data_IF_799246859997
#
_entry.id   IF_799246859997
#
_cell.length_a   1.000
_cell.length_b   1.000
_cell.length_c   1.000
_cell.angle_alpha   90.00
_cell.angle_beta   90.00
_cell.angle_gamma   90.00
#
_symmetry.space_group_name_H-M   'P 1'
#
loop_
_entity.id
_entity.type
_entity.pdbx_description
1 polymer ?
#
# COMPACT_ATOMS: atom_id res chain seq x y z
N UNK A 1 -20.57 -32.36 -11.37
CA UNK A 1 -21.61 -31.28 -11.26
C UNK A 1 -20.58 -30.30 -10.56
N UNK A 2 -20.19 -29.43 -10.75
CA UNK A 2 -19.25 -28.35 -10.56
C UNK A 2 -19.69 -27.44 -9.41
N UNK A 3 -18.85 -27.47 -8.38
CA UNK A 3 -18.64 -26.68 -7.22
C UNK A 3 -18.40 -25.00 -7.82
N UNK A 4 -19.76 -24.56 -8.02
CA UNK A 4 -19.82 -23.02 -8.41
C UNK A 4 -18.40 -23.00 -7.08
N UNK A 5 -17.32 -22.27 -7.69
CA UNK A 5 -16.98 -21.01 -6.06
C UNK A 5 -17.56 -20.42 -6.20
N UNK A 6 -18.01 -20.18 -4.84
CA UNK A 6 -18.97 -18.85 -4.25
C UNK A 6 -18.17 -18.08 -4.69
N UNK A 7 -18.47 -17.17 -5.69
CA UNK A 7 -18.14 -15.69 -5.81
C UNK A 7 -17.71 -15.23 -4.14
N UNK A 8 -16.62 -14.51 -3.32
CA UNK A 8 -16.34 -13.59 -2.35
C UNK A 8 -16.74 -12.36 -2.79
N UNK A 9 -18.02 -11.92 -2.68
CA UNK A 9 -18.35 -10.92 -2.49
C UNK A 9 -17.79 -9.84 -1.25
N UNK A 10 -16.64 -8.93 -1.76
CA UNK A 10 -16.63 -8.12 -0.68
C UNK A 10 -17.65 -7.97 0.69
N UNK A 11 -16.83 -7.59 1.93
CA UNK A 11 -18.14 -7.41 2.92
C UNK A 11 -18.87 -5.73 2.73
N UNK A 12 -17.88 -5.07 2.12
CA UNK A 12 -18.19 -3.60 1.49
C UNK A 12 -19.68 -3.52 0.78
N UNK A 13 -19.80 -4.74 -0.25
CA UNK A 13 -21.16 -4.60 -1.10
C UNK A 13 -22.47 -4.69 -0.52
N UNK A 14 -22.52 -5.44 0.42
CA UNK A 14 -23.74 -5.24 1.75
C UNK A 14 -24.21 -4.02 2.79
N UNK A 15 -23.32 -2.93 2.29
CA UNK A 15 -22.98 -1.66 3.23
C UNK A 15 -23.68 -0.82 2.59
N UNK A 16 -24.46 0.14 3.10
CA UNK A 16 -25.08 1.82 2.31
C UNK A 16 -23.83 2.41 1.56
N UNK A 17 -24.54 2.46 0.53
CA UNK A 17 -23.69 3.46 -0.03
C UNK A 17 -23.00 4.50 0.50
N UNK A 18 -23.24 5.31 1.32
CA UNK A 18 -22.79 6.27 1.96
C UNK A 18 -21.33 5.25 2.69
N UNK A 19 -21.25 4.48 3.00
CA UNK A 19 -20.24 3.81 4.02
C UNK A 19 -18.91 3.09 3.31
N UNK A 20 -17.77 3.20 3.15
CA UNK A 20 -16.86 2.94 2.43
C UNK A 20 -16.40 0.93 2.52
N UNK A 21 -15.90 1.07 4.08
CA UNK A 21 -15.94 -0.24 4.57
C UNK A 21 -16.30 -0.74 6.18
N UNK A 22 -15.61 -2.17 6.98
CA UNK A 22 -15.80 -1.88 8.26
C UNK A 22 -13.93 -2.31 8.43
N UNK A 23 -13.78 -1.72 9.43
CA UNK A 23 -12.37 -2.23 9.71
C UNK A 23 -12.35 -3.37 10.30
N UNK A 24 -11.56 -4.18 10.51
CA UNK A 24 -10.55 -5.16 11.31
C UNK A 24 -11.12 -4.97 12.80
N UNK A 25 -11.18 -3.71 13.21
CA UNK A 25 -12.53 -3.80 14.80
C UNK A 25 -13.87 -3.67 14.96
N UNK A 26 -14.04 -3.28 13.50
CA UNK A 26 -15.77 -3.96 13.41
C UNK A 26 -16.08 -2.07 13.35
N UNK A 27 -15.51 -0.83 13.24
CA UNK A 27 -16.09 -0.02 13.14
C UNK A 27 -16.61 0.59 11.32
N UNK A 28 -17.33 1.11 11.44
CA UNK A 28 -17.57 1.58 9.98
C UNK A 28 -17.36 2.60 9.27
N UNK A 29 -16.40 2.77 8.17
CA UNK A 29 -15.83 3.73 7.57
C UNK A 29 -16.87 4.49 6.83
N UNK A 30 -16.58 5.67 7.05
CA UNK A 30 -17.56 6.41 5.80
C UNK A 30 -16.66 7.65 5.33
N UNK A 31 -16.40 7.87 4.33
CA UNK A 31 -15.97 9.04 3.76
C UNK A 31 -16.85 10.56 3.17
N UNK A 32 -16.79 11.79 3.40
CA UNK A 32 -16.93 12.46 2.89
C UNK A 32 -16.40 12.90 1.30
N UNK A 33 -17.13 12.73 0.62
CA UNK A 33 -16.18 13.40 -0.61
C UNK A 33 -15.59 14.63 -1.01
N UNK A 34 -13.90 14.68 -0.31
CA UNK A 34 -13.10 15.17 -0.32
C UNK A 34 -13.10 16.00 -1.85
N UNK A 35 -12.83 17.42 -1.88
CA UNK A 35 -12.36 18.12 -2.41
C UNK A 35 -11.34 18.05 -2.85
N UNK A 36 -9.96 17.46 -3.78
CA UNK A 36 -9.08 17.01 -4.32
C UNK A 36 -8.37 17.96 -4.64
N UNK A 37 -7.59 18.86 -4.19
CA UNK A 37 -7.14 20.01 -4.06
C UNK A 37 -6.80 20.06 -5.68
N UNK A 38 -7.18 21.62 -5.81
CA UNK A 38 -7.09 21.73 -7.42
C UNK A 38 -6.34 20.92 -8.41
N UNK A 39 -4.41 21.58 -7.80
CA UNK A 39 -3.99 20.89 -8.65
C UNK A 39 -3.60 19.92 -9.03
N UNK A 40 -4.09 18.66 -8.33
CA UNK A 40 -4.26 17.05 -8.36
C UNK A 40 -5.23 16.95 -9.32
N UNK A 41 -6.24 17.93 -9.30
CA UNK A 41 -7.31 17.38 -10.20
C UNK A 41 -6.90 18.11 -11.77
N UNK A 42 -6.04 19.03 -11.91
CA UNK A 42 -5.60 19.84 -13.01
C UNK A 42 -4.96 18.85 -13.82
N UNK A 43 -4.05 18.04 -12.84
CA UNK A 43 -2.74 17.35 -13.27
C UNK A 43 -3.20 16.25 -13.78
N UNK A 44 -4.33 15.77 -12.89
CA UNK A 44 -4.92 14.30 -13.35
C UNK A 44 -5.87 14.27 -14.89
N UNK A 45 -6.54 15.50 -14.79
CA UNK A 45 -7.65 16.02 -15.97
C UNK A 45 -6.14 15.77 -17.12
N UNK A 46 -5.10 16.42 -17.47
CA UNK A 46 -3.93 16.77 -18.25
C UNK A 46 -4.11 15.37 -18.55
N UNK A 47 -3.49 14.38 -17.56
CA UNK A 47 -3.14 13.17 -17.86
C UNK A 47 -3.93 12.27 -18.81
N UNK A 48 -5.55 12.09 -17.94
CA UNK A 48 -6.25 11.56 -18.55
C UNK A 48 -6.44 11.89 -20.33
N UNK A 49 -6.75 13.10 -20.52
CA UNK A 49 -6.70 13.73 -21.68
C UNK A 49 -5.86 13.22 -22.98
N UNK A 50 -4.14 13.19 -22.48
CA UNK A 50 -3.16 12.76 -23.24
C UNK A 50 -3.40 11.48 -23.84
N UNK A 51 -3.96 11.00 -22.85
CA UNK A 51 -3.84 9.48 -22.89
C UNK A 51 -4.94 9.25 -24.13
N UNK A 52 -5.88 9.79 -24.38
CA UNK A 52 -6.90 9.62 -25.17
C UNK A 52 -6.72 10.48 -26.32
N UNK A 53 -5.48 11.13 -26.87
CA UNK A 53 -4.91 11.98 -27.52
C UNK A 53 -4.16 11.01 -28.41
N UNK A 54 -3.67 9.96 -27.50
CA UNK A 54 -2.45 9.05 -27.25
C UNK A 54 -3.07 7.60 -28.08
N UNK A 55 -4.70 7.82 -27.93
CA UNK A 55 -5.13 6.22 -28.20
C UNK A 55 -5.06 5.41 -27.17
N UNK A 56 -4.31 5.64 -25.76
CA UNK A 56 -4.24 4.86 -24.77
C UNK A 56 -5.78 4.84 -23.54
N UNK A 57 -6.38 5.00 -24.04
CA UNK A 57 -7.65 4.26 -23.41
C UNK A 57 -7.40 3.81 -21.80
N UNK A 58 -6.59 2.76 -21.75
CA UNK A 58 -6.99 1.96 -20.13
C UNK A 58 -5.91 3.27 -19.43
N UNK A 59 -4.86 4.23 -20.01
CA UNK A 59 -4.48 4.98 -18.85
C UNK A 59 -5.88 5.64 -18.42
N UNK A 60 -6.54 6.75 -19.78
CA UNK A 60 -7.77 7.23 -19.45
C UNK A 60 -8.68 6.75 -18.53
N UNK A 61 -8.94 5.59 -18.48
CA UNK A 61 -9.63 5.05 -17.32
C UNK A 61 -8.93 5.22 -15.69
N UNK A 62 -7.85 4.71 -16.32
CA UNK A 62 -7.19 4.80 -14.90
C UNK A 62 -6.62 5.68 -14.04
N UNK A 63 -6.96 6.99 -15.12
CA UNK A 63 -6.95 8.30 -14.34
C UNK A 63 -7.56 8.80 -13.69
N UNK A 64 -9.38 8.60 -14.44
CA UNK A 64 -10.70 8.71 -13.95
C UNK A 64 -10.83 7.89 -12.58
N UNK A 65 -10.63 6.54 -12.45
CA UNK A 65 -10.97 5.94 -11.59
C UNK A 65 -10.10 6.27 -10.71
N UNK A 66 -8.73 6.53 -10.25
CA UNK A 66 -7.39 7.32 -9.31
C UNK A 66 -8.06 8.89 -8.93
N UNK A 67 -8.88 9.12 -9.52
CA UNK A 67 -9.20 10.78 -9.41
C UNK A 67 -10.35 10.33 -8.62
N UNK A 68 -11.30 9.46 -8.80
CA UNK A 68 -12.72 9.23 -7.75
C UNK A 68 -12.08 9.06 -6.33
N UNK A 69 -10.70 8.15 -6.26
CA UNK A 69 -10.36 7.19 -5.46
C UNK A 69 -9.83 8.21 -4.51
N UNK A 70 -9.14 9.85 -4.95
CA UNK A 70 -8.28 10.64 -4.65
C UNK A 70 -9.56 11.49 -3.68
N UNK A 71 -10.69 11.58 -4.17
CA UNK A 71 -11.78 12.22 -3.34
C UNK A 71 -12.54 11.29 -2.45
N UNK A 72 -11.66 10.60 -2.13
CA UNK A 72 -12.26 9.29 -0.81
C UNK A 72 -12.99 8.18 -1.41
N UNK A 73 -13.91 8.43 -2.90
CA UNK A 73 -14.81 7.32 -3.15
C UNK A 73 -14.29 5.90 -3.60
N UNK A 74 -13.72 5.08 -2.83
CA UNK A 74 -12.94 3.98 -3.16
C UNK A 74 -14.12 3.02 -3.67
N UNK A 75 -15.16 2.81 -3.30
CA UNK A 75 -16.11 1.78 -3.70
C UNK A 75 -16.27 2.12 -5.30
N UNK A 76 -16.93 3.33 -5.61
CA UNK A 76 -17.14 3.94 -6.79
C UNK A 76 -15.57 3.84 -7.69
N UNK A 77 -14.24 3.99 -7.11
CA UNK A 77 -12.97 3.46 -8.03
C UNK A 77 -13.00 2.25 -8.32
N UNK A 78 -13.82 1.11 -7.38
CA UNK A 78 -13.32 -0.24 -7.56
C UNK A 78 -14.45 -0.29 -8.66
N UNK A 79 -15.77 -0.18 -8.87
CA UNK A 79 -16.60 -0.01 -9.76
C UNK A 79 -16.23 0.32 -10.94
N UNK A 80 -15.64 1.43 -11.57
CA UNK A 80 -14.85 1.96 -12.12
C UNK A 80 -13.80 1.12 -12.98
N UNK A 81 -12.83 0.30 -12.33
CA UNK A 81 -11.60 -0.37 -12.80
C UNK A 81 -12.55 -1.67 -12.97
N UNK A 82 -13.82 -2.16 -12.32
CA UNK A 82 -14.51 -3.42 -12.61
C UNK A 82 -14.97 -3.45 -13.81
N UNK A 83 -15.53 -2.11 -14.26
CA UNK A 83 -16.20 -2.03 -15.68
C UNK A 83 -14.72 -1.50 -16.19
N UNK A 84 -14.11 -1.01 -16.67
CA UNK A 84 -12.71 -1.24 -17.28
C UNK A 84 -11.98 -2.51 -17.32
N UNK A 85 -12.07 -3.49 -16.58
CA UNK A 85 -11.23 -5.11 -16.72
C UNK A 85 -12.51 -5.41 -17.73
N UNK A 86 -13.80 -5.64 -17.41
CA UNK A 86 -14.55 -5.89 -18.57
C UNK A 86 -14.10 -5.93 -19.99
N UNK A 87 -13.79 -4.69 -20.06
CA UNK A 87 -13.20 -4.33 -21.06
C UNK A 87 -12.25 -4.52 -21.87
N UNK A 88 -11.12 -4.66 -20.93
CA UNK A 88 -9.92 -5.12 -21.38
C UNK A 88 -9.32 -5.57 -19.94
N UNK A 89 -9.59 -6.94 -20.42
CA UNK A 89 -9.20 -8.13 -19.06
C UNK A 89 -8.23 -8.71 -19.50
N UNK A 90 -6.77 -8.25 -20.45
CA UNK A 90 -5.63 -8.81 -20.22
C UNK A 90 -4.68 -7.64 -19.21
N UNK A 91 -5.08 -6.47 -19.06
CA UNK A 91 -4.50 -5.29 -18.66
C UNK A 91 -3.78 -5.80 -17.54
N UNK A 92 -2.72 -5.91 -17.00
CA UNK A 92 -1.79 -6.24 -15.70
C UNK A 92 -2.32 -5.00 -14.67
N UNK A 93 -2.32 -3.56 -14.95
CA UNK A 93 -2.45 -2.38 -14.45
C UNK A 93 -3.80 -1.87 -13.79
N UNK A 94 -5.24 -2.55 -14.46
CA UNK A 94 -6.44 -2.42 -13.99
C UNK A 94 -6.24 -3.49 -13.66
N UNK A 95 -6.29 -4.52 -12.70
CA UNK A 95 -5.98 -5.11 -11.97
C UNK A 95 -5.30 -4.89 -10.94
N UNK A 96 -3.95 -4.29 -11.05
CA UNK A 96 -2.92 -4.15 -10.01
C UNK A 96 -3.72 -2.48 -9.31
N UNK A 97 -4.45 -1.78 -9.82
CA UNK A 97 -4.77 -0.62 -9.56
C UNK A 97 -6.34 -0.82 -8.09
N UNK A 98 -6.93 -2.08 -9.16
CA UNK A 98 -8.56 -2.25 -8.66
C UNK A 98 -8.09 -3.14 -7.17
N UNK A 99 -6.98 -3.58 -7.23
CA UNK A 99 -6.34 -4.06 -5.95
C UNK A 99 -5.95 -3.79 -4.57
N UNK A 100 -5.76 -2.62 -5.24
CA UNK A 100 -4.81 -1.11 -4.75
C UNK A 100 -6.14 -0.64 -3.07
N UNK A 101 -6.87 -0.62 -4.53
CA UNK A 101 -8.48 -0.02 -4.10
C UNK A 101 -9.57 -1.08 -3.33
N UNK A 102 -9.50 -2.29 -3.25
CA UNK A 102 -9.39 -3.76 -2.22
C UNK A 102 -8.64 -3.68 -0.87
N UNK A 103 -7.43 -3.22 -0.95
CA UNK A 103 -6.16 -3.03 0.46
C UNK A 103 -7.27 -2.14 1.31
N UNK A 104 -7.28 -0.53 0.54
CA UNK A 104 -7.84 0.11 1.53
C UNK A 104 -9.27 -0.11 1.70
N UNK A 105 -10.06 -0.93 1.17
CA UNK A 105 -11.69 -1.46 1.78
C UNK A 105 -11.34 -2.46 2.20
N UNK A 106 -10.31 -2.66 2.77
CA UNK A 106 -9.85 -4.13 3.69
C UNK A 106 -10.80 -5.10 2.98
N UNK A 107 -10.77 -5.16 1.75
CA UNK A 107 -11.10 -6.69 1.04
C UNK A 107 -9.32 -7.46 0.47
N UNK A 108 -8.54 -8.02 1.14
CA UNK A 108 -7.60 -8.74 1.13
C UNK A 108 -7.43 -9.66 0.52
N UNK A 109 -8.83 -10.29 0.15
CA UNK A 109 -8.51 -11.80 -0.39
C UNK A 109 -8.83 -11.27 -2.04
N UNK A 110 -9.32 -10.17 -2.36
CA UNK A 110 -9.84 -9.54 -3.46
C UNK A 110 -8.36 -9.20 -4.24
N UNK A 111 -8.14 -8.14 -2.92
CA UNK A 111 -6.67 -7.83 -3.62
C UNK A 111 -5.84 -8.41 -4.08
N UNK A 112 -5.43 -9.97 -3.31
CA UNK A 112 -4.39 -10.73 -3.58
C UNK A 112 -4.81 -11.32 -4.79
N UNK A 113 -6.09 -11.49 -5.14
CA UNK A 113 -6.43 -12.29 -6.23
C UNK A 113 -6.31 -11.29 -7.61
N UNK A 114 -6.04 -9.94 -7.16
CA UNK A 114 -5.92 -8.70 -8.57
C UNK A 114 -4.44 -8.65 -8.50
N UNK A 115 -3.88 -8.40 -7.25
CA UNK A 115 -2.28 -8.69 -7.73
C UNK A 115 -1.24 -9.81 -8.09
N UNK A 116 -2.07 -11.24 -7.75
CA UNK A 116 -1.78 -12.00 -8.57
C UNK A 116 -2.18 -11.87 -9.95
N UNK A 117 -3.36 -11.51 -10.46
CA UNK A 117 -3.81 -12.00 -12.24
C UNK A 117 -2.50 -10.96 -12.95
N UNK A 118 -2.24 -9.38 -12.45
CA UNK A 118 -1.59 -8.28 -12.51
C UNK A 118 -0.19 -9.20 -12.77
N UNK A 119 0.36 -9.73 -11.78
CA UNK A 119 1.76 -10.41 -11.79
C UNK A 119 1.70 -11.47 -12.67
N UNK A 120 0.71 -12.34 -12.70
CA UNK A 120 0.54 -13.18 -14.16
C UNK A 120 1.05 -12.46 -15.47
N UNK A 121 0.07 -11.94 -15.98
CA UNK A 121 -0.45 -10.59 -17.09
C UNK A 121 1.10 -10.27 -17.43
N UNK A 122 1.58 -9.53 -16.43
CA UNK A 122 3.14 -8.96 -16.76
C UNK A 122 3.99 -9.74 -16.74
N UNK A 123 4.43 -11.49 -16.50
CA UNK A 123 5.27 -12.13 -16.50
C UNK A 123 6.01 -12.57 -17.54
N UNK A 124 6.79 -12.38 -17.95
CA UNK A 124 8.12 -11.92 -19.06
C UNK A 124 8.07 -11.04 -20.50
N UNK A 125 6.96 -10.08 -19.51
CA UNK A 125 6.77 -8.49 -20.35
C UNK A 125 7.90 -7.66 -19.69
N UNK A 126 8.10 -6.67 -20.49
CA UNK A 126 9.20 -5.40 -19.73
C UNK A 126 8.39 -4.18 -18.87
N UNK A 127 8.99 -4.40 -18.10
CA UNK A 127 8.46 -3.08 -16.70
C UNK A 127 7.77 -1.58 -17.72
N UNK A 128 6.86 -1.52 -16.42
CA UNK A 128 6.34 -0.31 -16.88
C UNK A 128 6.04 0.56 -15.91
N UNK A 129 7.15 1.71 -16.11
CA UNK A 129 7.36 3.26 -15.14
C UNK A 129 5.84 3.57 -14.85
N UNK A 130 5.43 3.82 -13.51
CA UNK A 130 3.68 4.63 -13.86
C UNK A 130 4.10 5.69 -12.89
N UNK A 131 3.12 6.89 -13.78
CA UNK A 131 3.19 8.15 -13.54
C UNK A 131 2.81 8.20 -11.83
N UNK A 132 3.12 9.42 -11.23
CA UNK A 132 2.58 9.89 -10.06
C UNK A 132 1.24 10.40 -10.35
N UNK A 133 0.49 10.30 -9.20
CA UNK A 133 -0.91 11.18 -9.32
C UNK A 133 -0.10 13.19 -9.31
N UNK A 134 0.36 13.11 -8.29
CA UNK A 134 0.99 13.81 -8.15
C UNK A 134 2.79 13.99 -8.02
N UNK A 135 3.67 14.68 -9.05
CA UNK A 135 4.84 14.28 -8.97
C UNK A 135 5.87 14.99 -7.18
N UNK A 136 7.01 13.85 -7.06
CA UNK A 136 7.75 14.44 -6.24
C UNK A 136 8.48 15.59 -6.81
N UNK A 137 9.45 16.10 -5.90
CA UNK A 137 10.10 17.62 -6.29
C UNK A 137 10.83 17.23 -6.87
N UNK A 138 11.70 16.30 -7.69
CA UNK A 138 12.48 16.13 -8.62
C UNK A 138 11.63 15.77 -9.91
N UNK A 139 10.16 14.99 -10.34
CA UNK A 139 9.57 15.03 -10.90
C UNK A 139 9.97 13.56 -11.67
N UNK A 140 10.34 12.53 -10.66
CA UNK A 140 11.02 11.41 -11.17
C UNK A 140 10.21 10.11 -10.35
N UNK A 141 9.38 10.00 -11.61
CA UNK A 141 8.65 8.48 -10.94
C UNK A 141 8.84 7.51 -10.33
N UNK A 142 8.87 6.76 -9.19
CA UNK A 142 9.98 5.86 -8.49
C UNK A 142 9.53 4.36 -8.61
N UNK A 143 8.27 4.46 -9.09
CA UNK A 143 7.11 3.42 -8.77
C UNK A 143 7.10 2.74 -10.46
N UNK A 144 6.62 1.00 -10.23
CA UNK A 144 6.33 0.92 -11.60
C UNK A 144 5.55 -0.21 -11.54
N UNK A 145 4.85 -0.88 -12.91
CA UNK A 145 3.53 -1.75 -12.41
C UNK A 145 4.16 -3.30 -11.68
N UNK A 146 5.75 -3.77 -12.25
CA UNK A 146 5.58 -4.85 -11.28
C UNK A 146 6.20 -4.37 -9.96
N UNK A 147 7.10 -3.16 -10.01
CA UNK A 147 7.72 -3.00 -8.51
C UNK A 147 5.88 -2.84 -7.06
N UNK A 148 4.89 -1.88 -7.77
CA UNK A 148 3.91 -1.81 -7.17
C UNK A 148 3.13 -2.92 -7.07
N UNK A 149 2.74 -4.13 -7.96
CA UNK A 149 1.94 -5.28 -7.73
C UNK A 149 2.83 -6.06 -6.77
N UNK A 150 4.02 -6.22 -6.41
CA UNK A 150 4.96 -6.92 -5.80
C UNK A 150 4.90 -5.94 -4.42
N UNK A 151 4.78 -5.09 -4.04
CA UNK A 151 4.96 -4.11 -3.45
C UNK A 151 3.17 -4.41 -2.27
N UNK A 152 2.37 -4.26 -3.01
CA UNK A 152 1.24 -4.73 -2.54
C UNK A 152 0.75 -5.94 -2.32
N UNK A 153 0.96 -6.73 -3.04
CA UNK A 153 0.46 -8.56 -3.03
C UNK A 153 1.16 -8.81 -1.78
N UNK A 154 2.60 -8.13 -1.36
CA UNK A 154 3.28 -8.60 0.14
C UNK A 154 2.77 -7.75 0.99
N UNK A 155 2.30 -6.75 0.93
CA UNK A 155 1.27 -5.92 1.72
C UNK A 155 -0.17 -6.87 2.66
N UNK A 156 -0.81 -6.88 1.21
CA UNK A 156 -2.02 -7.68 1.63
C UNK A 156 -2.00 -9.45 2.50
N UNK A 157 -0.77 -10.21 2.23
CA UNK A 157 -0.72 -11.00 2.60
C UNK A 157 -0.38 -10.35 4.05
N UNK A 158 1.26 -9.58 4.59
CA UNK A 158 1.25 -9.00 5.62
C UNK A 158 -0.19 -9.29 6.22
N UNK A 159 -1.12 -8.09 6.20
CA UNK A 159 -1.69 -7.47 6.91
C UNK A 159 -2.77 -8.61 7.14
N UNK A 160 -2.92 -9.96 6.90
CA UNK A 160 -3.74 -11.11 6.84
C UNK A 160 -2.75 -12.03 7.90
N UNK A 161 -1.26 -11.65 8.21
CA UNK A 161 -0.68 -12.32 9.12
C UNK A 161 -0.16 -13.46 8.00
N UNK A 162 -0.04 -13.98 6.58
CA UNK A 162 0.26 -15.07 5.81
C UNK A 162 1.15 -14.95 5.51
N UNK A 163 2.97 -14.55 6.43
CA UNK A 163 3.91 -13.61 6.14
C UNK A 163 5.00 -15.19 5.18
N UNK A 164 4.38 -15.76 5.13
CA UNK A 164 5.11 -16.54 4.26
C UNK A 164 5.13 -16.15 2.84
N UNK A 165 4.07 -15.83 2.26
CA UNK A 165 3.82 -15.43 0.79
C UNK A 165 4.32 -13.99 1.16
N UNK A 166 3.95 -13.25 2.12
CA UNK A 166 4.21 -11.81 1.80
C UNK A 166 5.80 -11.59 1.58
N UNK A 167 6.58 -12.50 2.67
CA UNK A 167 8.15 -12.90 2.29
C UNK A 167 8.32 -12.78 0.72
N UNK A 168 7.51 -13.93 0.38
CA UNK A 168 8.13 -14.11 -1.22
C UNK A 168 7.58 -13.37 -2.33
N UNK A 169 6.64 -12.51 -2.17
CA UNK A 169 6.09 -11.53 -2.64
C UNK A 169 7.09 -10.05 -3.27
N UNK A 170 7.70 -10.16 -1.90
CA UNK A 170 8.88 -9.21 -1.32
C UNK A 170 10.25 -9.62 -1.95
N UNK A 171 10.37 -10.50 -2.07
CA UNK A 171 11.58 -11.13 -2.70
C UNK A 171 11.23 -11.24 -4.24
N UNK A 172 10.40 -11.07 -4.87
CA UNK A 172 10.36 -11.15 -5.98
C UNK A 172 10.48 -9.26 -6.43
N UNK A 173 9.55 -8.54 -5.50
CA UNK A 173 9.68 -6.82 -5.42
C UNK A 173 10.88 -6.04 -5.74
N UNK A 174 11.80 -7.45 -4.64
CA UNK A 174 13.51 -6.45 -4.42
C UNK A 174 14.35 -7.09 -5.79
N UNK A 175 13.84 -7.85 -6.66
CA UNK A 175 14.56 -8.73 -8.08
C UNK A 175 14.35 -7.23 -8.80
N UNK A 176 13.36 -6.82 -9.28
CA UNK A 176 12.68 -5.80 -10.07
C UNK A 176 12.76 -4.53 -9.66
N UNK A 177 12.99 -3.80 -8.29
CA UNK A 177 13.16 -2.92 -7.69
C UNK A 177 14.83 -2.03 -8.28
N UNK A 178 14.42 -1.14 -9.05
CA UNK A 178 15.56 -0.28 -9.48
C UNK A 178 16.24 0.62 -9.44
N UNK A 179 15.58 1.53 -8.27
CA UNK A 179 15.82 2.71 -7.75
C UNK A 179 15.94 2.15 -5.74
N UNK A 180 16.28 3.18 -5.08
CA UNK A 180 16.87 3.42 -3.80
C UNK A 180 15.77 3.42 -3.09
N UNK A 181 14.55 4.29 -3.14
CA UNK A 181 13.18 4.74 -3.09
C UNK A 181 12.38 3.05 -2.53
N UNK A 182 12.11 2.33 -3.84
CA UNK A 182 11.53 1.07 -3.86
C UNK A 182 11.85 -0.19 -3.18
N UNK A 183 13.23 0.06 -3.29
CA UNK A 183 14.44 -0.88 -2.41
C UNK A 183 14.31 -0.57 -0.81
N UNK A 184 14.00 0.53 -0.62
CA UNK A 184 14.06 0.93 1.00
C UNK A 184 12.67 0.09 1.41
N UNK A 185 11.76 0.92 0.93
CA UNK A 185 10.27 0.28 1.19
C UNK A 185 10.18 -1.28 0.89
N UNK A 186 10.84 -2.16 0.08
CA UNK A 186 11.05 -3.64 0.29
C UNK A 186 11.45 -4.09 1.55
N UNK A 187 12.81 -3.36 1.93
CA UNK A 187 13.62 -4.11 3.05
C UNK A 187 12.41 -3.73 3.99
N UNK A 188 12.11 -2.49 4.49
CA UNK A 188 10.94 -2.27 5.43
C UNK A 188 10.23 -3.37 5.99
N UNK A 189 9.16 -3.24 4.72
CA UNK A 189 8.14 -4.76 5.54
C UNK A 189 8.46 -5.38 4.80
N UNK A 190 9.58 -6.40 4.35
CA UNK A 190 10.19 -7.79 4.35
C UNK A 190 11.20 -8.07 5.81
N UNK A 191 11.50 -7.00 6.31
CA UNK A 191 12.25 -7.00 7.31
C UNK A 191 11.24 -7.81 8.72
N UNK A 192 10.17 -6.47 8.50
CA UNK A 192 8.96 -6.75 9.83
C UNK A 192 8.62 -8.22 9.62
N UNK A 193 8.57 -8.80 8.38
CA UNK A 193 7.53 -10.25 7.78
C UNK A 193 8.79 -11.09 8.14
N UNK A 194 9.59 -10.75 8.28
CA UNK A 194 10.91 -11.75 8.56
C UNK A 194 10.66 -11.42 9.97
N UNK A 195 10.78 -11.28 10.51
CA UNK A 195 11.01 -10.72 12.36
C UNK A 195 9.52 -11.41 12.64
N UNK A 196 8.83 -11.00 12.14
CA UNK A 196 6.85 -12.01 12.67
C UNK A 196 7.05 -13.44 12.08
N UNK A 197 7.93 -14.16 11.19
CA UNK A 197 8.15 -15.53 11.03
C UNK A 197 9.72 -15.88 12.06
N UNK A 198 10.38 -15.55 13.07
CA UNK A 198 11.36 -15.76 13.70
C UNK A 198 12.39 -15.98 12.95
N UNK A 199 12.69 -14.90 11.77
CA UNK A 199 14.08 -15.31 11.02
C UNK A 199 14.67 -14.22 11.22
N UNK A 200 15.02 -14.15 12.38
CA UNK A 200 15.79 -12.89 12.77
C UNK A 200 17.25 -12.94 11.97
N UNK A 201 17.87 -13.76 11.83
CA UNK A 201 19.22 -13.90 11.36
C UNK A 201 19.22 -13.49 9.96
N UNK A 202 17.75 -13.48 8.93
CA UNK A 202 18.01 -12.94 8.10
C UNK A 202 17.21 -11.89 7.91
N UNK A 203 16.55 -11.35 8.65
CA UNK A 203 16.41 -10.23 8.82
C UNK A 203 17.48 -9.01 9.19
N UNK A 204 18.39 -9.66 10.01
CA UNK A 204 19.25 -8.79 10.02
C UNK A 204 20.23 -8.61 8.97
N UNK A 205 20.52 -9.80 8.30
CA UNK A 205 21.46 -9.36 6.57
C UNK A 205 20.68 -8.42 5.66
N UNK A 206 19.26 -8.67 5.83
CA UNK A 206 18.32 -8.00 4.97
C UNK A 206 18.48 -6.61 5.59
N UNK A 207 18.87 -5.93 6.72
CA UNK A 207 18.58 -4.74 6.96
C UNK A 207 20.27 -3.87 6.89
N UNK A 208 21.15 -5.29 6.90
CA UNK A 208 22.52 -4.72 7.23
C UNK A 208 22.69 -3.97 5.06
N UNK A 209 21.80 -4.40 4.74
CA UNK A 209 22.17 -3.64 3.41
C UNK A 209 21.39 -1.88 3.13
N UNK A 210 21.35 -1.61 4.09
CA UNK A 210 20.83 -0.22 4.49
C UNK A 210 21.88 0.39 5.20
N UNK A 211 21.80 1.81 4.20
CA UNK A 211 22.93 2.93 5.38
C UNK A 211 22.12 3.61 5.41
N UNK A 212 22.92 4.75 6.33
CA UNK A 212 22.35 5.97 6.74
C UNK A 212 22.69 7.21 5.42
N UNK A 213 23.73 6.73 4.28
CA UNK A 213 23.79 7.79 2.98
C UNK A 213 23.25 7.42 2.29
N UNK A 214 22.17 6.43 2.19
CA UNK A 214 21.30 6.33 1.42
C UNK A 214 20.95 8.10 0.52
N UNK A 215 20.61 8.16 -0.62
CA UNK A 215 19.72 9.02 -1.56
C UNK A 215 18.73 8.70 -1.72
N UNK A 216 17.46 9.31 -1.05
CA UNK A 216 16.17 8.99 -1.27
C UNK A 216 15.34 10.38 -2.08
N UNK A 217 14.07 9.93 -2.76
CA UNK A 217 13.42 11.07 -2.90
C UNK A 217 12.48 10.92 -2.18
N UNK A 218 11.60 10.15 -1.89
CA UNK A 218 10.49 10.07 -0.82
C UNK A 218 10.59 9.50 0.03
N UNK A 219 10.98 8.37 0.54
CA UNK A 219 10.71 7.07 1.12
C UNK A 219 11.71 7.28 2.27
N UNK A 220 11.93 8.60 2.88
CA UNK A 220 12.34 8.79 3.75
C UNK A 220 12.37 7.83 5.25
N UNK A 221 10.59 8.01 5.38
CA UNK A 221 10.42 7.36 6.84
C UNK A 221 10.47 6.09 6.83
N UNK A 222 10.53 5.51 5.83
CA UNK A 222 10.91 3.94 6.05
C UNK A 222 12.31 3.85 6.30
N UNK A 223 13.20 4.66 5.94
CA UNK A 223 14.65 4.36 6.14
C UNK A 223 14.44 4.73 7.21
N UNK A 224 14.54 6.40 7.99
CA UNK A 224 14.89 6.77 9.55
C UNK A 224 14.33 4.84 10.11
N UNK A 225 12.95 4.57 9.60
CA UNK A 225 12.27 3.58 10.66
C UNK A 225 13.61 2.21 10.13
N UNK A 226 13.92 1.85 9.73
CA UNK A 226 15.25 1.24 9.41
C UNK A 226 16.75 1.45 10.20
N UNK A 227 16.98 2.91 10.26
CA UNK A 227 17.80 2.98 11.06
C UNK A 227 17.40 2.87 12.69
N UNK A 228 16.22 3.31 12.97
CA UNK A 228 15.97 2.81 14.52
C UNK A 228 16.17 1.59 14.42
N UNK A 229 15.85 0.63 14.10
CA UNK A 229 15.56 -0.84 13.81
C UNK A 229 16.81 -1.61 14.24
N UNK A 230 18.00 -0.67 12.67
CA UNK A 230 19.21 -0.99 13.11
C UNK A 230 20.36 -0.53 14.37
N UNK A 231 19.47 0.54 15.38
CA UNK A 231 19.99 0.99 16.66
C UNK A 231 20.53 2.41 16.00
N UNK A 232 20.63 2.88 15.02
CA UNK A 232 21.46 3.72 15.00
C UNK A 232 20.70 5.37 15.14
N UNK A 233 19.64 5.28 14.55
CA UNK A 233 18.64 6.61 15.15
C UNK A 233 18.11 6.52 16.33
N UNK A 234 17.46 7.20 17.55
CA UNK A 234 16.66 7.04 18.52
C UNK A 234 15.08 7.33 18.02
N UNK A 235 14.31 6.36 18.64
CA UNK A 235 12.61 5.75 18.51
C UNK A 235 12.36 7.70 18.62
N UNK A 236 12.99 7.87 20.07
CA UNK A 236 11.99 9.25 20.33
C UNK A 236 12.70 10.58 19.19
N UNK A 237 13.19 10.33 18.64
CA UNK A 237 13.84 11.17 17.42
C UNK A 237 12.94 11.31 16.37
N UNK A 238 11.96 10.63 15.93
CA UNK A 238 11.19 10.34 14.82
C UNK A 238 9.42 10.89 14.70
N UNK A 239 8.97 10.89 16.35
CA UNK A 239 7.84 11.67 16.94
C UNK A 239 7.93 13.16 17.17
N UNK A 240 8.07 14.30 15.85
CA UNK A 240 8.37 15.34 16.20
C UNK A 240 6.39 16.23 15.87
N UNK A 241 6.05 17.36 16.08
CA UNK A 241 5.05 18.03 15.45
C UNK A 241 5.06 18.26 14.04
N UNK A 242 6.29 18.33 13.03
CA UNK A 242 6.42 18.53 11.77
C UNK A 242 5.54 17.37 10.89
N UNK A 243 5.46 16.54 11.37
CA UNK A 243 4.91 15.53 10.43
C UNK A 243 3.65 15.38 9.87
N UNK A 244 3.74 14.72 9.01
CA UNK A 244 2.44 14.70 8.26
C UNK A 244 1.57 13.55 8.43
N UNK A 245 0.26 13.41 8.86
CA UNK A 245 -1.18 12.81 9.11
C UNK A 245 -0.47 11.36 8.87
N UNK A 246 0.25 11.47 7.55
CA UNK A 246 0.45 10.36 6.52
C UNK A 246 1.90 9.39 7.04
N UNK A 247 2.81 10.65 7.45
CA UNK A 247 3.95 9.55 7.91
C UNK A 247 3.92 9.42 9.63
N UNK A 248 2.94 9.93 10.31
CA UNK A 248 2.74 9.71 11.54
C UNK A 248 1.79 8.30 11.49
N UNK A 249 1.02 8.04 10.80
CA UNK A 249 0.27 6.32 10.58
C UNK A 249 1.89 5.59 10.19
N UNK A 250 2.42 5.80 9.07
CA UNK A 250 3.62 5.21 9.00
C UNK A 250 4.92 5.03 10.21
N UNK A 251 5.33 5.86 10.52
CA UNK A 251 6.07 5.94 11.64
C UNK A 251 5.53 5.48 12.60
N UNK A 252 4.61 5.79 13.05
CA UNK A 252 3.87 4.77 14.37
C UNK A 252 3.44 3.86 13.87
N UNK A 253 3.31 2.90 13.27
CA UNK A 253 2.87 1.44 13.30
C UNK A 253 4.52 1.22 13.27
N UNK A 254 5.39 1.17 12.23
CA UNK A 254 6.56 1.16 12.28
C UNK A 254 7.49 1.16 13.92
N UNK A 255 7.44 2.05 14.95
CA UNK A 255 7.72 2.59 15.77
C UNK A 255 7.05 1.77 17.23
N UNK A 256 5.70 1.20 16.46
CA UNK A 256 4.69 0.27 17.64
C UNK A 256 5.63 -1.20 17.12
N UNK A 257 5.71 -1.42 15.67
CA UNK A 257 6.56 -2.87 15.53
C UNK A 257 7.87 -2.66 16.52
N UNK A 258 9.03 -1.58 16.83
CA UNK A 258 9.77 -2.04 17.26
C UNK A 258 9.44 -2.08 18.42
N UNK A 259 8.99 -1.28 19.60
CA UNK A 259 8.75 -1.92 20.98
C UNK A 259 7.79 -2.52 20.71
N UNK A 260 7.46 -3.55 20.06
CA UNK A 260 6.77 -5.24 20.26
C UNK A 260 7.84 -6.06 20.23
N UNK A 261 9.06 -5.67 19.04
CA UNK A 261 9.72 -7.16 18.80
C UNK A 261 11.19 -6.69 20.24
N UNK A 262 11.00 -5.98 21.25
CA UNK A 262 11.98 -4.89 22.26
C UNK A 262 11.01 -5.47 23.65
N UNK A 263 9.99 -6.33 23.10
CA UNK A 263 9.42 -6.76 24.90
C UNK A 263 8.91 -5.42 25.66
N UNK A 264 8.39 -4.57 24.81
CA UNK A 264 7.21 -3.46 25.26
C UNK A 264 5.71 -3.81 24.34
N UNK A 265 5.44 -4.76 24.63
CA UNK A 265 4.34 -4.99 23.56
C UNK A 265 2.74 -3.89 24.38
N UNK A 266 2.67 -3.31 25.58
CA UNK A 266 1.66 -2.48 25.97
C UNK A 266 2.17 -1.06 25.32
N UNK A 267 3.04 -0.49 25.32
CA UNK A 267 3.77 0.59 24.44
C UNK A 267 3.45 0.56 23.27
N UNK A 268 3.70 -0.68 22.57
CA UNK A 268 3.01 -0.70 20.95
C UNK A 268 1.88 -0.28 20.83
N UNK A 269 0.74 -1.27 21.65
CA UNK A 269 -0.78 -0.84 21.79
C UNK A 269 -0.91 0.39 21.82
N UNK A 270 0.00 1.01 22.50
CA UNK A 270 -0.54 2.45 22.32
C UNK A 270 -0.48 2.88 21.90
N UNK A 271 1.04 2.78 20.81
CA UNK A 271 1.35 3.62 19.97
C UNK A 271 0.32 3.71 18.55
N UNK A 272 -0.30 2.08 18.54
CA UNK A 272 -1.01 1.45 17.33
C UNK A 272 -2.38 2.11 17.39
N UNK A 273 -2.98 2.37 18.93
CA UNK A 273 -3.96 3.20 19.08
C UNK A 273 -4.17 4.42 18.78
N UNK A 274 -2.89 5.15 19.26
CA UNK A 274 -2.80 6.24 18.45
C UNK A 274 -2.99 6.69 16.98
N UNK A 275 -2.59 5.83 16.34
CA UNK A 275 -2.48 5.85 15.24
C UNK A 275 -3.59 5.32 14.28
N UNK A 276 -4.69 4.58 15.21
CA UNK A 276 -6.10 4.28 14.82
C UNK A 276 -7.01 5.36 15.55
N UNK A 277 -6.26 6.33 15.96
CA UNK A 277 -7.50 7.16 16.88
C UNK A 277 -7.58 8.75 15.78
N UNK A 278 -6.14 8.47 15.22
CA UNK A 278 -5.49 9.59 14.22
C UNK A 278 -6.48 9.65 13.30
N UNK A 279 -7.24 8.74 12.46
CA UNK A 279 -8.35 8.45 11.51
C UNK A 279 -8.06 8.75 10.46
N UNK A 280 -6.86 8.63 9.62
CA UNK A 280 -5.88 8.55 8.55
C UNK A 280 -6.02 6.66 7.83
N UNK A 281 -7.51 6.17 7.57
CA UNK A 281 -7.66 5.41 7.50
C UNK A 281 -7.11 4.61 6.32
N UNK A 282 -7.16 5.24 5.33
CA UNK A 282 -6.26 5.13 4.39
C UNK A 282 -4.80 4.49 3.73
N UNK A 283 -4.37 5.16 4.92
CA UNK A 283 -3.03 4.94 5.06
C UNK A 283 -2.45 3.60 5.15
N UNK A 284 -1.67 2.81 4.61
CA UNK A 284 -1.20 1.71 5.38
C UNK A 284 -0.72 1.22 6.83
N UNK A 285 -0.12 2.26 7.01
CA UNK A 285 0.48 2.27 8.46
C UNK A 285 -0.66 2.49 9.60
N UNK A 286 -2.11 2.47 9.28
CA UNK A 286 -3.09 2.91 9.92
C UNK A 286 -3.80 1.26 9.48
N UNK A 287 -3.77 1.07 8.70
CA UNK A 287 -4.42 -0.69 8.45
C UNK A 287 -3.51 -1.32 9.08
N UNK A 288 -2.18 -1.63 9.06
CA UNK A 288 -1.58 -2.41 9.82
C UNK A 288 -1.82 -2.57 11.29
N UNK A 289 -1.65 -1.21 11.84
CA UNK A 289 -1.74 -0.61 13.58
C UNK A 289 -3.48 -1.08 13.52
N UNK A 290 -4.45 -0.99 12.75
CA UNK A 290 -5.86 -1.59 13.04
C UNK A 290 -5.58 -3.35 12.89
N UNK A 291 -5.07 -3.86 12.03
CA UNK A 291 -4.50 -5.38 11.98
C UNK A 291 -3.60 -5.87 13.42
N UNK A 292 -3.13 -5.30 13.72
CA UNK A 292 -2.72 -5.50 15.06
C UNK A 292 -3.41 -5.44 16.61
N UNK A 293 -3.84 -4.54 16.27
CA UNK A 293 -4.61 -4.32 17.65
C UNK A 293 -6.31 -4.99 17.20
N UNK A 294 -6.34 -5.76 16.23
CA UNK A 294 -7.70 -6.84 16.23
C UNK A 294 -7.42 -8.59 16.42
N UNK A 295 -5.92 -8.73 16.69
CA UNK A 295 -5.33 -9.90 17.04
C UNK A 295 -5.54 -9.69 18.45
N UNK A 296 -5.70 -8.96 19.07
CA UNK A 296 -4.95 -8.52 20.86
C UNK A 296 -6.41 -8.84 21.55
#
# INVERSE_FOLDING_TARGET
MGCQALEKSPAFESLPLSDQTVTMLGDTIKTDIQQIPERYLIRIDSLSSLALEENEVVDHLIWEARKTAYSGDYRQAVQQFTDAIQQFPNSARLYRHRGHRYLTLRAFDLAIDDFQMAAQLFRGKDDITEQDGMPNAQNIPLSSLQTNTWYHLGLAHYLKGEYDQANLAYANGLQVAKNTDMRVAFIYWKYMTLRKLGRDMEAGNLLSQVSPNMQLIENTSYHELLMVFKGVFSPDELLGDENTALDNATLGYGLGFWHDINGRPGRAQQIWQNVYDGGNWAAFGYIASEAELAQN
#
